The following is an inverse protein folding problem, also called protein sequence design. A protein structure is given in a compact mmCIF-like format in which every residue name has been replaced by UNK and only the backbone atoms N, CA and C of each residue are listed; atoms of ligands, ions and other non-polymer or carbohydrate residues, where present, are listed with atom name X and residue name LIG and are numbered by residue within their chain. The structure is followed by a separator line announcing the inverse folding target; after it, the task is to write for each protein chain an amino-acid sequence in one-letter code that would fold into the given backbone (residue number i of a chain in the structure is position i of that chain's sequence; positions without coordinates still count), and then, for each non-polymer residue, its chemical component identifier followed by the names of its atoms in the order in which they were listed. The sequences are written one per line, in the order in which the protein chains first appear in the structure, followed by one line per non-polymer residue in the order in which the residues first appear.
data_IF_301920356216
#
_entry.id   IF_301920356216
#
_cell.length_a   1.000
_cell.length_b   1.000
_cell.length_c   1.000
_cell.angle_alpha   90.00
_cell.angle_beta   90.00
_cell.angle_gamma   90.00
#
_symmetry.space_group_name_H-M   'P 1'
#
loop_
_entity.id
_entity.type
_entity.pdbx_description
1 polymer ?
#
# COMPACT_ATOMS: atom_id res chain seq x y z
N UNK A 1 10.79 -6.74 -13.69
CA UNK A 1 11.07 -7.13 -12.13
C UNK A 1 9.75 -7.25 -11.27
N UNK A 2 8.67 -6.48 -11.82
CA UNK A 2 7.15 -6.67 -11.17
C UNK A 2 6.53 -8.12 -11.39
N UNK A 3 6.86 -8.93 -12.29
CA UNK A 3 6.55 -10.09 -12.70
C UNK A 3 7.37 -11.07 -12.48
N UNK A 4 8.90 -11.21 -12.04
CA UNK A 4 9.51 -11.63 -11.41
C UNK A 4 9.03 -12.02 -9.71
N UNK A 5 9.05 -10.54 -8.88
CA UNK A 5 8.96 -10.68 -7.28
C UNK A 5 7.29 -11.55 -6.81
N UNK A 6 6.22 -11.24 -8.24
CA UNK A 6 5.06 -11.55 -8.33
C UNK A 6 4.79 -13.57 -8.59
N UNK A 7 5.84 -13.78 -9.13
CA UNK A 7 6.24 -15.00 -9.59
C UNK A 7 6.61 -15.84 -7.89
N UNK A 8 7.62 -15.17 -7.54
CA UNK A 8 8.35 -15.43 -6.58
C UNK A 8 8.00 -15.55 -5.38
N UNK A 9 6.98 -14.64 -5.26
CA UNK A 9 6.13 -14.03 -3.59
C UNK A 9 4.59 -15.45 -4.11
N UNK A 10 4.01 -15.36 -5.20
CA UNK A 10 3.39 -16.57 -5.87
C UNK A 10 3.34 -17.96 -5.62
N UNK A 11 5.09 -18.36 -5.94
CA UNK A 11 5.13 -19.82 -5.57
C UNK A 11 5.60 -19.67 -3.61
N UNK A 12 5.98 -19.01 -3.70
CA UNK A 12 6.23 -18.81 -1.84
C UNK A 12 5.07 -19.02 -0.80
N UNK A 13 3.70 -18.56 -1.48
CA UNK A 13 2.51 -19.01 -1.10
C UNK A 13 1.75 -19.31 -1.91
N UNK A 14 2.01 -20.87 -2.38
CA UNK A 14 1.67 -21.20 -3.44
C UNK A 14 0.41 -21.66 -2.86
N UNK A 15 -0.86 -21.61 -3.49
CA UNK A 15 -2.07 -22.49 -2.67
C UNK A 15 -2.22 -22.46 -1.75
N UNK A 16 -2.44 -21.44 -1.12
CA UNK A 16 -2.71 -21.34 0.50
C UNK A 16 -3.96 -20.57 0.92
N UNK A 17 -4.47 -20.12 -0.34
CA UNK A 17 -6.00 -19.42 -0.65
C UNK A 17 -6.73 -20.27 0.64
N UNK A 18 -7.31 -21.71 0.30
CA UNK A 18 -8.52 -21.91 0.48
C UNK A 18 -7.84 -23.22 1.88
N UNK A 19 -6.31 -22.49 2.70
CA UNK A 19 -6.48 -23.41 4.07
C UNK A 19 -6.16 -22.45 4.81
N UNK A 20 -7.54 -22.31 5.41
CA UNK A 20 -7.94 -21.51 6.69
C UNK A 20 -8.21 -22.03 7.83
N UNK A 21 -8.08 -23.36 7.99
CA UNK A 21 -8.60 -24.26 9.54
C UNK A 21 -7.61 -24.64 10.64
N UNK A 22 -6.56 -23.58 10.94
CA UNK A 22 -5.84 -23.05 11.79
C UNK A 22 -5.74 -21.63 12.10
N UNK A 23 -5.45 -20.77 12.98
CA UNK A 23 -4.60 -19.75 13.27
C UNK A 23 -3.27 -19.81 12.70
N UNK A 24 -2.71 -20.34 12.53
CA UNK A 24 -1.36 -20.10 12.01
C UNK A 24 -1.43 -19.84 10.35
N UNK A 25 -2.66 -20.75 9.84
CA UNK A 25 -2.56 -20.41 8.35
C UNK A 25 -3.12 -19.45 8.06
N UNK A 26 -4.02 -18.72 8.51
CA UNK A 26 -4.40 -17.48 8.70
C UNK A 26 -3.48 -16.57 8.87
N UNK A 27 -3.00 -16.40 9.84
CA UNK A 27 -1.84 -15.88 10.04
C UNK A 27 -0.45 -15.92 8.67
N UNK A 28 -0.56 -16.92 8.22
CA UNK A 28 0.47 -17.15 6.99
C UNK A 28 -0.20 -16.69 6.23
N UNK A 29 -1.62 -16.61 6.10
CA UNK A 29 -2.04 -16.39 4.61
C UNK A 29 -2.22 -14.43 4.73
N UNK A 30 -2.23 -13.53 6.29
CA UNK A 30 -2.34 -12.34 6.14
C UNK A 30 -1.14 -11.88 5.75
N UNK A 31 0.04 -12.58 6.78
CA UNK A 31 1.38 -12.21 6.09
C UNK A 31 2.15 -12.40 5.20
N UNK A 32 1.62 -13.07 4.43
CA UNK A 32 1.82 -13.22 3.37
C UNK A 32 1.61 -12.15 1.68
N UNK A 33 0.61 -11.72 1.91
CA UNK A 33 -0.27 -10.56 1.25
C UNK A 33 0.69 -9.33 1.90
N UNK A 34 0.74 -8.86 3.57
CA UNK A 34 1.46 -8.00 3.67
C UNK A 34 2.80 -7.89 3.23
N UNK A 35 3.86 -9.23 3.34
CA UNK A 35 4.95 -8.99 2.68
C UNK A 35 5.15 -8.93 1.53
N UNK A 36 4.45 -8.95 0.25
CA UNK A 36 4.29 -9.05 -0.94
C UNK A 36 3.80 -7.46 -1.33
N UNK A 37 3.07 -6.87 -0.72
CA UNK A 37 1.81 -5.19 -1.08
C UNK A 37 3.29 -4.66 -0.33
N UNK A 38 4.37 -4.60 0.35
CA UNK A 38 4.97 -4.23 1.25
C UNK A 38 6.55 -3.96 0.43
N UNK A 39 6.66 -4.80 0.14
CA UNK A 39 8.37 -5.53 -0.61
C UNK A 39 8.26 -4.60 -1.93
N UNK A 40 6.81 -5.08 -2.70
CA UNK A 40 6.66 -4.53 -4.16
C UNK A 40 6.78 -2.53 -4.08
N UNK A 41 6.09 -2.13 -3.42
CA UNK A 41 5.40 -0.87 -2.85
C UNK A 41 6.57 -0.04 -2.40
N UNK A 42 7.55 -0.75 -1.67
CA UNK A 42 9.10 -0.18 -1.43
C UNK A 42 9.80 -0.27 -2.24
N UNK A 43 9.73 -0.92 -3.41
CA UNK A 43 10.53 -1.02 -4.24
C UNK A 43 10.29 -0.04 -5.22
N UNK A 44 8.72 0.25 -5.81
CA UNK A 44 8.19 1.32 -6.54
C UNK A 44 8.53 2.63 -5.95
N UNK A 45 8.57 2.65 -4.96
CA UNK A 45 8.67 3.84 -3.82
C UNK A 45 10.39 4.68 -4.30
N UNK A 46 11.27 3.41 -3.85
CA UNK A 46 13.06 3.77 -4.35
C UNK A 46 12.99 4.41 -5.15
N UNK A 47 12.53 3.31 -6.41
CA UNK A 47 12.84 3.87 -7.73
C UNK A 47 11.65 5.08 -8.58
N UNK A 48 11.07 5.49 -8.15
CA UNK A 48 10.34 6.71 -8.55
C UNK A 48 10.87 8.07 -7.95
N UNK A 49 11.82 7.54 -6.31
CA UNK A 49 12.59 8.87 -5.91
C UNK A 49 14.05 9.18 -6.97
N UNK A 50 14.39 7.87 -7.28
CA UNK A 50 15.49 8.45 -8.27
C UNK A 50 15.26 9.26 -9.71
N UNK A 51 14.38 8.77 -9.76
CA UNK A 51 13.43 9.41 -11.56
C UNK A 51 13.23 10.54 -10.92
N UNK A 52 12.77 11.31 -10.09
CA UNK A 52 12.01 12.40 -10.01
C UNK A 52 13.60 13.44 -9.27
N UNK A 53 14.05 12.67 -8.53
CA UNK A 53 15.18 13.63 -8.43
C UNK A 53 16.23 14.47 -9.06
N UNK A 54 16.47 13.46 -10.33
CA UNK A 54 17.01 13.70 -11.79
C UNK A 54 15.95 14.52 -12.67
N UNK A 55 14.69 14.63 -12.71
CA UNK A 55 13.99 15.09 -13.45
C UNK A 55 13.84 16.87 -12.47
N UNK A 56 13.71 16.86 -11.17
CA UNK A 56 14.01 17.96 -10.16
C UNK A 56 15.02 19.10 -11.18
N UNK A 57 16.55 18.72 -11.14
CA UNK A 57 17.00 19.26 -11.95
C UNK A 57 16.89 20.03 -12.86
N UNK A 58 16.57 19.24 -14.19
CA UNK A 58 15.98 19.99 -15.43
C UNK A 58 14.78 20.81 -15.18
N UNK A 59 13.76 20.36 -14.54
CA UNK A 59 12.50 20.91 -13.85
C UNK A 59 12.83 22.99 -13.87
N UNK A 60 13.90 22.60 -12.54
CA UNK A 60 14.53 23.91 -12.06
C UNK A 60 14.89 24.94 -13.17
N UNK A 61 15.85 24.22 -13.99
CA UNK A 61 16.20 24.86 -15.35
C UNK A 61 15.44 25.20 -16.40
N UNK A 62 14.30 24.48 -16.57
CA UNK A 62 13.32 24.62 -17.48
C UNK A 62 12.39 25.96 -17.04
N UNK A 63 11.87 25.91 -15.17
CA UNK A 63 11.13 27.31 -14.95
C UNK A 63 11.70 28.09 -14.71
N UNK A 64 13.15 28.05 -14.75
CA UNK A 64 14.13 29.56 -14.56
C UNK A 64 14.01 29.60 -16.06
N UNK A 65 13.83 29.56 -17.07
CA UNK A 65 13.69 29.62 -18.67
C UNK A 65 12.33 30.35 -18.90
N UNK A 66 10.78 30.03 -17.84
CA UNK A 66 10.03 30.35 -18.20
C UNK A 66 9.15 29.67 -19.29
N UNK A 67 9.45 28.20 -19.25
CA UNK A 67 8.90 27.64 -20.09
C UNK A 67 7.60 26.62 -20.12
N UNK A 68 7.25 26.28 -18.65
CA UNK A 68 5.96 25.76 -18.27
C UNK A 68 5.99 26.13 -16.72
N UNK A 69 5.17 26.13 -16.37
CA UNK A 69 4.48 26.24 -14.94
C UNK A 69 4.58 24.91 -14.17
N UNK A 70 4.74 24.83 -12.97
CA UNK A 70 4.80 23.90 -11.67
C UNK A 70 3.73 23.18 -11.99
N UNK A 71 2.41 23.62 -11.54
CA UNK A 71 1.16 22.78 -11.51
C UNK A 71 0.79 21.80 -12.60
N UNK A 72 1.03 22.08 -14.06
CA UNK A 72 0.87 21.33 -14.95
C UNK A 72 2.21 19.79 -15.04
N UNK A 73 3.25 20.39 -14.86
CA UNK A 73 4.27 19.46 -14.70
C UNK A 73 4.32 18.54 -13.36
N UNK A 74 3.62 18.76 -12.43
CA UNK A 74 3.24 18.06 -11.35
C UNK A 74 1.77 17.14 -11.87
N UNK A 75 0.85 17.84 -12.35
CA UNK A 75 -0.16 16.66 -13.28
C UNK A 75 0.09 15.90 -13.86
N UNK A 76 0.90 16.49 -15.02
CA UNK A 76 1.45 15.35 -16.21
C UNK A 76 1.99 14.33 -15.91
N UNK A 77 2.62 14.46 -14.41
CA UNK A 77 3.90 13.47 -13.84
C UNK A 77 2.76 12.32 -13.19
N UNK A 78 2.27 12.96 -12.76
CA UNK A 78 1.21 11.84 -11.77
C UNK A 78 0.14 10.97 -13.02
N UNK A 79 -0.39 11.57 -13.32
CA UNK A 79 -1.04 10.87 -14.89
C UNK A 79 -0.26 9.50 -14.98
N UNK A 80 0.46 10.12 -15.99
CA UNK A 80 1.36 9.26 -16.57
C UNK A 80 1.84 8.07 -15.31
N UNK A 81 2.36 8.42 -14.22
CA UNK A 81 2.76 7.13 -13.01
C UNK A 81 1.47 6.62 -12.65
N UNK A 82 0.27 7.14 -12.76
CA UNK A 82 -1.05 6.61 -12.38
C UNK A 82 -1.56 5.24 -13.66
N UNK A 83 -0.84 5.48 -15.23
CA UNK A 83 -1.15 4.61 -16.06
C UNK A 83 -0.24 3.74 -15.79
N UNK A 84 0.85 3.98 -15.69
CA UNK A 84 2.49 2.74 -15.39
C UNK A 84 1.86 2.00 -14.52
N UNK A 85 1.36 2.28 -13.48
CA UNK A 85 1.18 1.98 -11.94
C UNK A 85 0.31 0.76 -12.37
N UNK A 86 -1.18 1.32 -13.02
CA UNK A 86 -2.27 0.54 -13.67
C UNK A 86 -1.65 -0.53 -13.69
N UNK A 87 -1.50 -0.41 -14.88
CA UNK A 87 -0.73 -1.44 -15.87
C UNK A 87 -0.04 -2.58 -15.09
N UNK A 88 1.30 -1.96 -14.15
CA UNK A 88 1.74 -3.32 -13.15
C UNK A 88 1.23 -3.90 -12.36
N UNK A 89 0.15 -3.09 -11.57
CA UNK A 89 -0.26 -3.88 -10.91
C UNK A 89 -1.76 -4.89 -10.99
N UNK A 90 -2.17 -4.49 -12.31
CA UNK A 90 -3.01 -5.32 -12.81
C UNK A 90 -2.09 -6.50 -13.33
N UNK A 91 -1.14 -6.39 -14.08
CA UNK A 91 -0.34 -7.73 -13.98
C UNK A 91 -0.01 -8.40 -12.51
N UNK A 92 0.64 -7.66 -11.81
CA UNK A 92 1.48 -8.31 -10.48
C UNK A 92 -0.03 -8.83 -9.65
N UNK A 93 -1.44 -8.52 -9.66
CA UNK A 93 -2.50 -8.90 -8.67
C UNK A 93 -3.50 -9.99 -9.83
N UNK A 94 -3.07 -9.99 -11.30
CA UNK A 94 -3.87 -11.31 -12.03
C UNK A 94 -2.49 -12.46 -11.21
N UNK A 95 -1.51 -12.31 -11.19
CA UNK A 95 -0.54 -13.38 -10.87
C UNK A 95 -0.19 -13.89 -9.26
N UNK A 96 -0.43 -13.08 -8.52
CA UNK A 96 -0.33 -13.16 -6.89
C UNK A 96 -2.20 -13.83 -7.00
N UNK A 97 -2.92 -13.61 -7.57
CA UNK A 97 -4.61 -13.76 -6.91
C UNK A 97 -4.47 -15.08 -7.18
N UNK A 98 -4.08 -15.46 -9.08
CA UNK A 98 -3.96 -16.80 -9.58
C UNK A 98 -2.91 -18.12 -8.26
N UNK A 99 -2.29 -17.30 -8.13
CA UNK A 99 -0.63 -18.30 -7.37
C UNK A 99 -1.00 -18.70 -5.87
N UNK A 100 -1.71 -17.80 -5.05
CA UNK A 100 -1.90 -17.78 -3.79
C UNK A 100 -3.46 -18.71 -3.74
N UNK A 101 -3.93 -18.78 -4.80
CA UNK A 101 -5.27 -19.41 -5.53
C UNK A 101 -6.74 -18.93 -4.18
N UNK A 102 -6.69 -17.45 -4.27
CA UNK A 102 -7.89 -17.08 -3.74
C UNK A 102 -9.26 -17.83 -4.58
N UNK A 103 -10.54 -17.87 -3.95
CA UNK A 103 -11.25 -18.21 -5.01
C UNK A 103 -12.14 -16.59 -5.93
N UNK A 104 -11.82 -17.70 -7.15
CA UNK A 104 -12.28 -16.75 -8.27
C UNK A 104 -13.64 -16.18 -8.48
N UNK A 105 -13.94 -15.27 -8.04
CA UNK A 105 -15.03 -14.03 -7.92
C UNK A 105 -14.51 -12.63 -8.14
N UNK A 106 -15.73 -12.40 -9.33
CA UNK A 106 -14.78 -10.92 -10.10
C UNK A 106 -14.75 -10.25 -9.21
N UNK A 107 -15.72 -9.44 -7.98
CA UNK A 107 -15.90 -8.94 -6.61
C UNK A 107 -14.85 -8.90 -5.81
N UNK A 108 -14.14 -10.02 -5.72
CA UNK A 108 -12.79 -9.88 -4.90
C UNK A 108 -11.65 -10.01 -5.44
N UNK A 109 -11.83 -10.26 -7.04
CA UNK A 109 -10.80 -9.65 -7.18
C UNK A 109 -10.54 -8.69 -7.90
N UNK A 110 -11.42 -7.88 -8.20
CA UNK A 110 -11.49 -5.76 -8.47
C UNK A 110 -11.24 -5.48 -7.45
N UNK A 111 -11.79 -5.81 -5.86
CA UNK A 111 -11.41 -5.23 -4.48
C UNK A 111 -10.02 -5.12 -4.26
N UNK A 112 -9.40 -6.91 -5.08
CA UNK A 112 -7.92 -7.06 -4.57
C UNK A 112 -6.85 -6.29 -5.40
N UNK A 113 -7.45 -5.71 -6.60
CA UNK A 113 -6.75 -4.97 -7.50
C UNK A 113 -6.59 -3.93 -6.84
N UNK A 114 -7.82 -3.26 -6.32
CA UNK A 114 -7.90 -2.02 -6.56
C UNK A 114 -7.31 -1.68 -4.61
N UNK A 115 -7.16 -2.12 -3.61
CA UNK A 115 -6.33 -2.05 -2.90
C UNK A 115 -4.82 -1.94 -3.23
N UNK A 116 -4.42 -3.16 -3.54
CA UNK A 116 -2.72 -3.08 -4.45
C UNK A 116 -2.61 -2.06 -5.09
N UNK A 117 -3.71 -1.83 -6.29
CA UNK A 117 -3.34 -0.51 -7.32
C UNK A 117 -3.27 0.93 -6.38
N UNK A 118 -4.10 0.73 -5.64
CA UNK A 118 -4.14 2.35 -4.28
C UNK A 118 -2.98 2.59 -3.25
N UNK A 119 -2.55 0.96 -2.49
CA UNK A 119 -1.22 0.79 -2.56
C UNK A 119 -0.01 1.68 -2.87
N UNK A 120 -0.05 1.15 -4.22
CA UNK A 120 1.72 1.63 -5.24
C UNK A 120 1.15 3.02 -5.29
N UNK A 121 -0.18 3.52 -5.77
CA UNK A 121 -0.34 4.66 -5.91
C UNK A 121 0.01 5.90 -4.62
N UNK A 122 -0.27 5.68 -3.63
CA UNK A 122 -0.08 6.09 -2.87
C UNK A 122 1.21 6.31 -2.23
N UNK A 123 1.97 4.85 -2.86
CA UNK A 123 3.66 4.67 -2.40
C UNK A 123 4.50 5.52 -3.47
N UNK A 124 3.75 5.51 -4.70
CA UNK A 124 4.59 6.69 -5.71
C UNK A 124 4.23 7.87 -5.29
N UNK A 125 2.98 8.29 -5.41
CA UNK A 125 2.72 10.19 -4.43
C UNK A 125 3.54 10.30 -3.56
N UNK A 126 3.83 9.18 -2.42
CA UNK A 126 4.94 9.86 -1.66
C UNK A 126 6.73 9.41 -1.68
N UNK A 127 6.61 8.42 -2.43
CA UNK A 127 8.04 8.88 -3.13
C UNK A 127 8.55 10.23 -3.42
N UNK A 128 7.74 10.61 -4.45
CA UNK A 128 7.24 11.44 -5.36
C UNK A 128 7.41 13.34 -4.12
N UNK A 129 6.33 12.84 -3.02
CA UNK A 129 6.55 14.02 -2.04
C UNK A 129 7.40 14.03 -1.34
N UNK A 130 8.25 13.30 -0.74
CA UNK A 130 9.56 13.50 0.13
C UNK A 130 10.82 14.12 -0.69
N UNK A 131 10.72 13.23 -2.15
CA UNK A 131 11.96 14.07 -2.66
C UNK A 131 11.56 15.53 -2.92
N UNK A 132 10.42 16.11 -3.11
CA UNK A 132 9.58 17.71 -3.32
C UNK A 132 10.04 18.25 -2.04
N UNK A 133 10.17 17.40 -1.22
CA UNK A 133 10.10 17.99 0.41
C UNK A 133 11.76 18.21 0.78
N UNK A 134 12.21 17.45 0.74
CA UNK A 134 13.43 17.13 0.61
C UNK A 134 14.61 17.38 0.15
N UNK A 135 15.94 17.95 0.17
CA UNK A 135 17.38 18.54 -0.19
C UNK A 135 18.02 17.23 -0.28
N UNK A 136 18.09 16.02 0.25
CA UNK A 136 18.95 15.05 0.56
C UNK A 136 17.90 13.81 0.78
N UNK A 137 18.23 12.55 0.21
CA UNK A 137 17.57 11.13 -0.01
C UNK A 137 18.05 10.81 1.54
N UNK A 138 18.89 11.41 2.28
CA UNK A 138 18.60 10.63 4.26
C UNK A 138 17.62 10.53 4.79
N UNK A 139 17.18 12.09 4.44
CA UNK A 139 16.05 12.22 5.18
C UNK A 139 14.10 11.54 4.68
N UNK A 140 14.70 11.09 3.47
CA UNK A 140 13.42 10.30 2.82
C UNK A 140 13.45 8.49 4.10
N UNK A 141 14.62 8.32 4.44
CA UNK A 141 15.21 7.09 5.09
C UNK A 141 14.08 7.10 6.38
N UNK A 142 13.84 8.58 7.00
CA UNK A 142 13.51 8.46 8.52
C UNK A 142 11.63 8.65 8.22
N UNK A 143 11.42 8.85 7.06
CA UNK A 143 9.93 8.55 7.02
C UNK A 143 9.86 7.26 6.29
N UNK A 144 10.34 6.32 6.60
CA UNK A 144 10.13 5.03 6.05
C UNK A 144 9.74 4.31 7.53
N UNK A 145 10.86 4.40 8.78
CA UNK A 145 10.06 4.37 9.87
C UNK A 145 8.90 4.02 10.12
N UNK A 146 7.87 5.03 9.37
CA UNK A 146 6.59 5.26 9.95
C UNK A 146 5.53 3.69 9.54
N UNK A 147 6.32 3.26 8.45
CA UNK A 147 5.66 2.05 8.08
C UNK A 147 5.46 0.76 8.70
N UNK A 148 6.40 0.69 9.82
CA UNK A 148 6.75 -0.23 10.58
C UNK A 148 5.30 -0.42 11.66
N UNK A 149 4.34 0.70 11.97
CA UNK A 149 3.23 0.51 12.86
C UNK A 149 1.67 -0.05 11.80
N UNK A 150 2.33 -0.77 10.42
CA UNK A 150 0.62 -1.05 9.90
C UNK A 150 -0.27 -1.64 10.62
N UNK A 151 0.45 -2.01 11.51
CA UNK A 151 -0.76 -3.11 12.35
C UNK A 151 -0.84 -4.58 11.75
N UNK A 152 0.20 -4.90 10.75
CA UNK A 152 0.16 -6.11 11.02
C UNK A 152 1.09 -7.05 11.80
N UNK A 153 2.57 -6.60 12.05
CA UNK A 153 3.57 -6.83 13.24
C UNK A 153 3.21 -6.65 14.64
N UNK A 154 2.06 -5.72 15.20
CA UNK A 154 1.10 -5.46 16.11
C UNK A 154 -0.23 -5.21 15.76
N UNK A 155 -1.13 -5.71 16.48
CA UNK A 155 -2.50 -5.99 16.05
C UNK A 155 -3.31 -4.72 16.81
N UNK A 156 -4.11 -4.10 16.06
CA UNK A 156 -4.38 -2.71 16.70
C UNK A 156 -5.14 -2.55 17.97
N UNK A 157 -5.86 -3.95 18.62
CA UNK A 157 -6.17 -4.13 19.61
C UNK A 157 -5.22 -4.30 20.68
N UNK A 158 -3.79 -4.80 20.38
CA UNK A 158 -2.73 -4.14 21.27
C UNK A 158 -2.19 -3.14 21.46
N UNK A 159 -2.33 -2.37 20.17
CA UNK A 159 -1.64 -0.62 20.54
C UNK A 159 -2.13 -0.24 21.27
N UNK A 160 -1.92 1.22 22.96
CA UNK A 160 -1.92 1.52 23.24
C UNK A 160 -2.82 2.93 23.02
N UNK A 161 -4.13 3.35 23.73
CA UNK A 161 -5.21 4.57 22.94
C UNK A 161 -4.87 5.57 22.63
N UNK A 162 -3.72 5.90 23.54
CA UNK A 162 -2.94 7.18 22.78
C UNK A 162 -2.22 7.24 21.92
N UNK A 163 -1.87 5.72 20.91
CA UNK A 163 -0.64 5.52 20.10
C UNK A 163 -1.38 5.59 18.72
N UNK A 164 -2.61 5.30 19.38
CA UNK A 164 -3.95 4.33 17.81
C UNK A 164 -3.83 5.39 16.86
N UNK A 165 -3.98 6.94 17.37
CA UNK A 165 -3.89 7.31 16.04
C UNK A 165 -2.67 7.23 15.16
N UNK A 166 -1.56 6.68 15.45
CA UNK A 166 -0.70 6.48 14.61
C UNK A 166 -0.58 5.49 13.50
N UNK A 167 -1.67 4.24 13.74
CA UNK A 167 -1.92 2.78 13.08
C UNK A 167 -2.76 3.78 11.96
N UNK A 168 -3.79 4.66 12.69
CA UNK A 168 -4.65 5.35 11.12
C UNK A 168 -4.28 6.22 10.60
N UNK A 169 -3.36 6.90 10.66
CA UNK A 169 -2.18 7.72 9.80
C UNK A 169 -1.68 6.94 8.83
N UNK A 170 -1.16 5.95 9.26
CA UNK A 170 -0.32 4.80 8.42
C UNK A 170 -1.20 4.62 6.97
N UNK A 171 -1.24 5.13 5.86
CA UNK A 171 -1.77 4.38 4.48
C UNK A 171 -1.92 3.06 4.67
N UNK A 172 -0.74 2.12 4.91
CA UNK A 172 -0.46 0.73 4.56
C UNK A 172 -1.18 -0.22 5.45
N UNK A 173 -1.39 0.67 6.90
CA UNK A 173 -2.51 -0.40 7.67
C UNK A 173 -4.22 -0.41 6.96
N UNK A 174 -3.79 0.77 6.52
CA UNK A 174 -5.56 0.67 5.64
C UNK A 174 -5.80 -0.10 4.82
N UNK A 175 -4.43 -0.72 3.56
CA UNK A 175 -4.69 -1.16 2.97
C UNK A 175 -4.38 -2.89 3.10
N UNK A 176 -3.81 -3.34 4.45
CA UNK A 176 -4.00 -4.52 5.10
C UNK A 176 -5.74 -4.77 5.70
N UNK A 177 -6.41 -3.97 6.04
CA UNK A 177 -7.48 -4.07 6.53
C UNK A 177 -8.29 -4.32 5.42
N UNK A 178 -8.09 -3.17 4.19
CA UNK A 178 -8.60 -3.60 2.88
C UNK A 178 -9.00 -5.57 2.03
N UNK A 179 -7.41 -5.34 2.63
CA UNK A 179 -6.98 -6.54 1.29
C UNK A 179 -7.38 -8.11 2.39
N UNK A 180 -7.60 -7.83 3.82
CA UNK A 180 -8.44 -8.61 4.70
C UNK A 180 -9.32 -9.47 4.78
N UNK A 181 -9.72 -7.56 4.99
CA UNK A 181 -11.31 -7.93 5.07
C UNK A 181 -12.44 -8.18 3.86
N UNK A 182 -11.60 -7.66 2.44
CA UNK A 182 -12.21 -8.38 1.27
C UNK A 182 -12.02 -9.68 1.10
N UNK A 183 -10.87 -10.43 1.07
CA UNK A 183 -11.01 -11.78 0.94
C UNK A 183 -11.34 -12.64 1.54
N UNK A 184 -10.99 -12.29 3.29
CA UNK A 184 -11.63 -13.56 3.90
C UNK A 184 -12.67 -12.88 5.48
N UNK A 185 -13.08 -10.90 5.29
CA UNK A 185 -13.98 -10.96 6.34
C UNK A 185 -14.78 -11.30 6.36
N UNK A 186 -15.49 -11.80 4.66
CA UNK A 186 -17.13 -12.62 4.82
C UNK A 186 -17.16 -13.81 5.23
N UNK A 187 -15.88 -14.79 5.43
CA UNK A 187 -15.59 -16.18 5.69
C UNK A 187 -16.27 -16.78 7.02
N UNK A 188 -17.46 -17.52 7.15
CA UNK A 188 -18.24 -17.97 8.12
C UNK A 188 -17.05 -19.66 8.54
N UNK A 189 -16.45 -20.00 7.80
CA UNK A 189 -15.61 -21.05 7.72
C UNK A 189 -14.90 -21.04 9.72
N UNK A 190 -14.42 -22.22 10.29
CA UNK A 190 -14.53 -22.66 11.74
C UNK A 190 -12.55 -22.67 11.22
N UNK A 191 -12.21 -22.00 12.48
CA UNK A 191 -11.13 -21.77 12.80
C UNK A 191 -10.40 -22.05 13.86
N UNK A 192 -9.50 -23.63 14.42
CA UNK A 192 -8.97 -23.66 15.63
C UNK A 192 -7.80 -22.58 16.09
N UNK A 193 -8.74 -22.20 17.33
CA UNK A 193 -7.13 -21.10 18.27
C UNK A 193 -6.69 -22.29 18.83
N UNK A 194 -5.73 -21.83 19.48
CA UNK A 194 -4.80 -22.77 20.42
C UNK A 194 -5.23 -22.25 21.86
N UNK A 195 -5.84 -23.02 22.53
CA UNK A 195 -6.72 -22.57 24.04
C UNK A 195 -7.75 -21.52 23.58
N UNK A 196 -8.28 -21.20 22.73
CA UNK A 196 -9.50 -20.63 22.42
C UNK A 196 -10.74 -21.26 22.00
N UNK A 197 -10.47 -22.40 21.52
CA UNK A 197 -11.40 -23.24 20.95
C UNK A 197 -11.70 -23.21 19.49
N UNK A 198 -12.84 -23.14 18.71
CA UNK A 198 -13.18 -23.37 17.52
C UNK A 198 -14.07 -22.33 17.15
N UNK A 199 -13.46 -21.16 16.50
CA UNK A 199 -14.28 -19.66 16.12
C UNK A 199 -13.98 -19.36 14.97
N UNK A 200 -15.02 -18.72 14.11
CA UNK A 200 -15.41 -18.35 12.94
C UNK A 200 -13.85 -17.33 12.46
N UNK A 201 -13.67 -17.26 11.19
CA UNK A 201 -12.63 -16.54 10.58
C UNK A 201 -13.26 -15.08 10.69
N UNK A 202 -14.51 -14.82 10.39
CA UNK A 202 -14.65 -13.25 10.85
C UNK A 202 -14.79 -13.28 12.16
N UNK A 203 -15.43 -13.84 12.79
CA UNK A 203 -15.23 -13.59 14.46
C UNK A 203 -13.91 -13.53 15.32
N UNK A 204 -12.97 -14.08 14.64
CA UNK A 204 -11.29 -13.97 15.05
C UNK A 204 -10.93 -12.70 14.41
N UNK A 205 -11.48 -12.39 12.73
CA UNK A 205 -10.73 -11.28 12.24
C UNK A 205 -11.07 -9.91 13.24
N UNK A 206 -12.63 -9.98 13.60
CA UNK A 206 -12.99 -8.94 14.50
C UNK A 206 -12.71 -8.41 15.59
N UNK A 207 -12.61 -9.68 16.29
CA UNK A 207 -12.06 -9.58 18.25
C UNK A 207 -10.46 -9.61 18.31
N UNK A 208 -9.57 -10.70 17.38
CA UNK A 208 -9.03 -10.93 17.56
C UNK A 208 -7.90 -9.65 17.44
N UNK A 209 -8.11 -9.02 15.77
CA UNK A 209 -6.94 -8.10 14.98
C UNK A 209 -7.52 -7.00 14.97
N UNK A 210 -9.09 -6.80 15.22
CA UNK A 210 -10.27 -5.54 15.07
C UNK A 210 -10.19 -5.07 13.18
N UNK A 211 -10.63 -6.24 12.65
CA UNK A 211 -10.90 -6.40 11.44
C UNK A 211 -12.44 -6.52 10.99
N UNK A 212 -13.27 -5.53 10.99
CA UNK A 212 -14.59 -5.55 10.49
C UNK A 212 -14.75 -5.53 9.27
N UNK A 213 -15.44 -6.26 8.78
CA UNK A 213 -16.13 -6.54 7.48
C UNK A 213 -17.09 -5.16 7.26
N UNK A 214 -17.85 -4.69 7.60
CA UNK A 214 -18.82 -3.28 7.70
C UNK A 214 -17.56 -2.21 7.03
N UNK A 215 -16.62 -1.89 7.79
CA UNK A 215 -15.75 -0.96 7.76
C UNK A 215 -14.85 -0.76 6.14
N UNK A 216 -15.62 -1.70 5.44
CA UNK A 216 -14.79 -2.07 4.10
C UNK A 216 -14.72 -0.41 3.46
N UNK A 217 -15.80 0.17 3.75
CA UNK A 217 -16.39 1.14 2.24
C UNK A 217 -15.37 2.84 3.25
N UNK A 218 -15.15 2.85 4.53
CA UNK A 218 -14.52 3.68 5.26
C UNK A 218 -13.52 3.04 4.46
N UNK A 219 -13.04 2.36 4.48
CA UNK A 219 -11.35 2.01 4.35
C UNK A 219 -10.80 2.25 2.34
N UNK A 220 -12.07 2.05 1.69
CA UNK A 220 -11.90 2.25 0.19
C UNK A 220 -11.70 3.89 0.30
N UNK A 221 -12.37 4.64 1.25
CA UNK A 221 -12.87 6.46 0.43
C UNK A 221 -11.39 6.60 1.29
N UNK A 222 -10.81 5.80 2.80
CA UNK A 222 -9.63 6.60 3.18
C UNK A 222 -8.32 6.46 2.63
N UNK A 223 -8.13 5.44 1.33
CA UNK A 223 -7.25 5.39 0.09
C UNK A 223 -6.95 6.59 -0.31
N UNK A 224 -8.17 7.07 -1.32
CA UNK A 224 -8.70 8.46 -2.02
C UNK A 224 -8.20 9.33 -1.23
N UNK A 225 -8.26 9.69 -0.11
CA UNK A 225 -8.08 10.59 1.06
C UNK A 225 -6.64 10.48 0.99
N UNK A 226 -5.70 9.59 1.03
CA UNK A 226 -3.90 9.70 1.05
C UNK A 226 -3.36 9.81 -0.03
N UNK A 227 -3.92 9.65 -1.27
CA UNK A 227 -3.78 9.89 -2.71
C UNK A 227 -4.12 11.15 -2.86
N UNK A 228 -5.14 11.74 -2.24
CA UNK A 228 -5.08 13.34 -2.36
C UNK A 228 -4.44 13.91 -1.61
N UNK A 229 -4.12 13.56 -0.84
CA UNK A 229 -3.34 14.52 0.39
C UNK A 229 -1.94 14.28 -0.22
N UNK A 230 -1.53 13.06 -0.50
CA UNK A 230 0.48 13.32 -0.79
C UNK A 230 0.15 14.13 -2.61
N UNK A 231 -0.78 13.77 -3.12
CA UNK A 231 -0.73 14.74 -4.77
C UNK A 231 -0.78 15.87 -4.25
N UNK A 232 -1.63 16.94 -3.40
CA UNK A 232 -1.70 17.98 -3.23
C UNK A 232 -0.21 18.25 -2.15
N UNK A 233 0.30 17.87 -1.48
CA UNK A 233 1.40 18.09 -0.58
C UNK A 233 2.53 18.27 -1.76
N UNK A 234 3.12 17.12 -2.72
CA UNK A 234 3.56 17.07 -4.03
C UNK A 234 3.38 18.44 -4.79
N UNK A 235 2.15 18.59 -5.37
CA UNK A 235 2.00 19.90 -6.37
C UNK A 235 2.47 21.48 -5.50
N UNK A 236 2.05 21.13 -4.10
CA UNK A 236 2.37 22.27 -3.31
C UNK A 236 4.15 22.34 -3.28
N UNK A 237 4.35 21.19 -2.78
CA UNK A 237 6.17 21.43 -2.41
C UNK A 237 6.92 21.83 -4.07
N UNK A 238 6.35 21.22 -5.24
CA UNK A 238 7.23 21.67 -6.06
C UNK A 238 7.04 22.95 -6.60
N UNK A 239 5.59 23.58 -6.31
CA UNK A 239 5.17 24.81 -6.65
C UNK A 239 5.99 26.17 -5.96
N UNK A 240 6.47 25.66 -4.29
CA UNK A 240 6.56 26.68 -3.39
C UNK A 240 8.07 26.67 -3.04
N UNK A 241 8.87 25.41 -2.91
CA UNK A 241 10.06 25.06 -2.79
C UNK A 241 11.32 24.85 -3.50
N UNK A 242 12.05 25.45 -3.80
CA UNK A 242 13.15 25.67 -4.49
C UNK A 242 14.75 25.05 -3.39
N UNK A 243 15.58 24.14 -3.98
CA UNK A 243 16.43 23.57 -3.52
C UNK A 243 17.76 23.45 -4.43
N UNK A 244 17.89 24.63 -5.45
CA UNK A 244 18.76 24.60 -6.13
C UNK A 244 19.95 25.64 -5.21
N UNK A 245 20.95 25.06 -5.12
CA UNK A 245 22.39 25.45 -4.68
C UNK A 245 22.68 26.44 -5.57
N UNK A 246 22.94 27.60 -5.65
CA UNK A 246 23.86 28.92 -6.60
C UNK A 246 25.06 28.38 -6.65
#
# INVERSE_FOLDING_TARGET
MTTVIGVIFGLSFWNKGDKMNKEQDLLNLLGATYSAVLFLGGINKSSVQAVVAIERTVFYRERAADMYSALPYAFAQVVIETIYIAIQTFIYSLILFSMIGFHWQVGKFLLFYYFILMCFLYFTLYGMMTVALTPNHQFAAITMSFLLFSGFLVPRTQIPIWWRWFYWACPVAWTIYGLVTSQVGDNNSAVEVPGGGVISVKLYLKDRLGFDYDFLGAVVAAHIGFVLLFFLVFAYSIKFLNFQKR
#
